data_IF_260030699314
#
_entry.id   IF_260030699314
#
_cell.length_a   1.000
_cell.length_b   1.000
_cell.length_c   1.000
_cell.angle_alpha   90.00
_cell.angle_beta   90.00
_cell.angle_gamma   90.00
#
_symmetry.space_group_name_H-M   'P 1'
#
loop_
_entity.id
_entity.type
_entity.pdbx_description
1 polymer ?
#
# COMPACT_ATOMS: atom_id res chain seq x y z
N UNK A 1 16.91 14.40 16.25
CA UNK A 1 16.14 14.77 17.27
C UNK A 1 14.98 14.48 17.00
N UNK A 2 14.32 13.51 17.54
CA UNK A 2 13.05 13.11 17.75
C UNK A 2 11.52 13.59 18.35
N UNK A 3 11.03 13.89 17.98
CA UNK A 3 9.68 14.87 18.32
C UNK A 3 9.15 14.33 19.36
N UNK A 4 8.82 14.47 20.49
CA UNK A 4 8.14 14.24 21.30
C UNK A 4 7.50 14.71 21.88
N UNK A 5 5.69 14.23 21.69
CA UNK A 5 4.26 14.65 21.56
C UNK A 5 4.19 14.63 22.81
N UNK A 6 4.20 15.91 23.49
CA UNK A 6 3.61 15.81 25.02
C UNK A 6 2.64 15.75 26.01
N UNK A 7 1.51 15.81 25.16
CA UNK A 7 0.30 15.76 25.25
C UNK A 7 -0.55 14.28 25.30
N UNK A 8 0.14 13.66 23.79
CA UNK A 8 -0.02 12.31 23.77
C UNK A 8 -1.05 12.49 22.27
N UNK A 9 -1.05 13.82 21.73
CA UNK A 9 -2.09 14.17 20.78
C UNK A 9 -1.74 13.45 19.37
N UNK A 10 -0.82 12.14 19.29
CA UNK A 10 -0.48 11.73 18.14
C UNK A 10 -1.75 11.72 17.54
N UNK A 11 -1.86 12.88 16.38
CA UNK A 11 -3.07 12.82 15.43
C UNK A 11 -4.10 11.28 15.19
N UNK A 12 -4.79 11.18 15.58
CA UNK A 12 -5.90 10.09 15.56
C UNK A 12 -5.39 9.56 14.22
N UNK A 13 -5.29 8.49 13.62
CA UNK A 13 -4.57 8.20 12.39
C UNK A 13 -5.99 8.42 11.45
N UNK A 14 -5.88 8.86 10.36
CA UNK A 14 -6.82 9.20 9.64
C UNK A 14 -7.01 8.11 8.53
N UNK A 15 -7.99 8.42 7.80
CA UNK A 15 -8.21 7.17 6.28
C UNK A 15 -7.52 8.03 5.84
N UNK A 16 -6.80 7.70 4.82
CA UNK A 16 -5.53 7.68 3.59
C UNK A 16 -4.38 7.92 4.33
N UNK A 17 -3.67 7.95 5.66
CA UNK A 17 -2.36 8.65 6.21
C UNK A 17 -1.64 7.08 5.10
N UNK A 18 -0.27 8.22 5.05
CA UNK A 18 0.39 7.07 3.89
C UNK A 18 1.53 7.06 5.17
N UNK A 19 2.58 5.86 5.63
CA UNK A 19 3.61 5.80 6.27
C UNK A 19 4.27 4.07 6.46
N UNK A 20 5.05 3.81 7.37
CA UNK A 20 5.84 2.21 7.09
C UNK A 20 4.04 1.26 7.51
N UNK A 21 4.52 0.02 7.14
CA UNK A 21 3.42 -0.96 7.35
C UNK A 21 3.18 -0.77 8.87
N UNK A 22 4.57 -1.00 9.72
CA UNK A 22 4.08 -1.12 11.16
C UNK A 22 3.70 -0.19 12.26
N UNK A 23 4.22 1.37 11.57
CA UNK A 23 3.94 2.49 12.22
C UNK A 23 2.11 2.70 12.07
N UNK A 24 1.65 2.90 10.73
CA UNK A 24 0.26 2.70 10.49
C UNK A 24 -0.69 1.48 11.02
N UNK A 25 -0.15 -0.16 10.91
CA UNK A 25 -0.41 -0.89 11.45
C UNK A 25 -0.85 -0.88 13.30
N UNK A 26 -0.08 -0.28 14.30
CA UNK A 26 0.05 -0.29 15.18
C UNK A 26 -0.68 0.87 15.71
N UNK A 27 -0.81 1.88 14.63
CA UNK A 27 -2.10 3.17 15.17
C UNK A 27 -3.08 2.58 15.07
N UNK A 28 -3.52 1.83 14.38
CA UNK A 28 -4.92 1.41 14.44
C UNK A 28 -5.27 0.06 15.18
N UNK A 29 -4.05 -0.77 15.44
CA UNK A 29 -4.08 -1.90 16.09
C UNK A 29 -5.17 -1.72 17.50
N UNK A 30 -6.68 -2.79 17.93
CA UNK A 30 -7.13 -2.48 18.90
C UNK A 30 -7.98 -1.33 19.41
N UNK A 31 -7.98 -0.37 18.22
CA UNK A 31 -8.96 0.99 18.32
C UNK A 31 -10.15 0.90 17.81
N UNK A 32 -10.82 0.44 16.86
CA UNK A 32 -11.73 -0.36 16.40
C UNK A 32 -12.46 1.39 15.62
N UNK A 33 -11.17 1.39 14.73
CA UNK A 33 -11.58 2.52 13.73
C UNK A 33 -11.60 2.48 12.49
N UNK A 34 -12.34 0.92 12.63
CA UNK A 34 -12.74 0.53 11.20
C UNK A 34 -11.90 1.20 9.50
N UNK A 35 -10.34 0.54 10.13
CA UNK A 35 -9.09 1.29 9.08
C UNK A 35 -8.18 -0.30 9.14
N UNK A 36 -7.69 -0.35 8.66
CA UNK A 36 -6.04 -1.42 7.98
C UNK A 36 -5.66 -0.43 7.09
N UNK A 37 -4.40 -1.41 7.40
CA UNK A 37 -2.90 -0.93 7.14
C UNK A 37 -2.77 -1.69 5.00
N UNK A 38 -2.91 -1.18 4.29
CA UNK A 38 -2.83 -1.90 3.05
C UNK A 38 -1.05 -1.60 2.40
N UNK A 39 -0.46 -2.38 2.55
CA UNK A 39 0.75 -2.51 1.47
C UNK A 39 0.64 -1.89 0.51
N UNK A 40 1.14 -1.03 -0.15
CA UNK A 40 1.39 -0.73 -1.29
C UNK A 40 2.80 -1.25 -2.37
N UNK A 41 2.71 -2.87 -2.73
CA UNK A 41 3.45 -3.79 -3.43
C UNK A 41 3.36 -4.64 -2.39
N UNK A 42 2.62 -5.43 -2.82
CA UNK A 42 2.07 -7.02 -2.41
C UNK A 42 2.96 -7.30 -2.27
N UNK A 43 3.50 -7.59 -0.54
CA UNK A 43 4.71 -8.50 0.08
C UNK A 43 4.53 -10.07 -1.18
N UNK A 44 4.22 -10.35 -1.01
CA UNK A 44 4.01 -12.14 -1.31
C UNK A 44 5.00 -12.05 -2.99
N UNK A 45 4.99 -10.94 -3.50
CA UNK A 45 5.36 -10.19 -4.82
C UNK A 45 7.15 -9.41 -4.43
N UNK A 46 6.68 -8.53 -4.03
CA UNK A 46 7.74 -7.72 -3.60
C UNK A 46 9.08 -8.22 -3.24
N UNK A 47 8.76 -9.65 -2.20
CA UNK A 47 10.27 -10.08 -1.58
C UNK A 47 11.06 -10.70 -2.52
N UNK A 48 10.42 -11.47 -4.02
CA UNK A 48 11.06 -11.84 -4.35
C UNK A 48 11.64 -10.47 -6.23
N UNK A 49 11.25 -9.71 -6.44
CA UNK A 49 11.41 -8.63 -6.65
C UNK A 49 12.23 -7.40 -6.84
N UNK A 50 12.61 -7.55 -5.37
CA UNK A 50 12.92 -5.96 -4.49
C UNK A 50 14.21 -6.27 -3.42
N UNK A 51 15.30 -6.36 -3.47
CA UNK A 51 16.31 -7.01 -2.91
C UNK A 51 16.45 -6.74 -1.56
N UNK A 52 16.38 -7.01 -0.67
CA UNK A 52 16.53 -6.66 0.77
C UNK A 52 14.89 -6.11 1.22
N UNK A 53 13.81 -6.77 0.71
CA UNK A 53 12.64 -6.61 0.74
C UNK A 53 11.82 -6.56 2.41
N UNK A 54 11.59 -5.73 3.42
CA UNK A 54 11.44 -6.24 4.50
C UNK A 54 10.17 -5.31 4.42
N UNK A 55 8.83 -6.45 4.65
CA UNK A 55 7.56 -6.55 5.09
C UNK A 55 6.77 -5.09 5.64
N UNK A 56 7.58 -5.17 7.24
CA UNK A 56 7.40 -4.31 8.30
C UNK A 56 7.44 -2.92 8.01
N UNK A 57 8.47 -2.54 7.60
CA UNK A 57 8.66 -1.25 6.37
C UNK A 57 8.35 -0.87 5.40
N UNK A 58 7.71 -1.67 4.66
CA UNK A 58 7.32 -1.57 3.42
C UNK A 58 6.00 -0.27 3.43
N UNK A 59 6.40 0.50 2.84
CA UNK A 59 5.47 1.19 2.22
C UNK A 59 4.06 1.40 2.26
N UNK A 60 2.77 2.00 2.89
CA UNK A 60 1.58 1.83 3.27
C UNK A 60 0.35 2.55 3.65
N UNK A 61 -0.69 2.35 3.50
CA UNK A 61 -2.17 3.62 3.25
C UNK A 61 -2.96 3.00 4.09
N UNK A 62 -3.36 3.64 5.16
CA UNK A 62 -4.59 3.51 6.17
C UNK A 62 -5.76 3.41 5.14
N UNK A 63 -6.51 2.48 5.06
CA UNK A 63 -7.64 1.84 4.26
C UNK A 63 -8.97 1.59 5.11
N UNK A 64 -10.46 2.18 4.58
CA UNK A 64 -11.21 0.93 5.30
C UNK A 64 -10.97 -0.55 5.23
N UNK A 65 -11.66 -1.49 6.37
CA UNK A 65 -11.52 -3.01 6.15
C UNK A 65 -12.66 -3.34 5.02
N UNK A 66 -13.57 -2.57 5.02
CA UNK A 66 -14.48 -2.81 3.66
C UNK A 66 -13.82 -2.20 2.50
N UNK A 67 -13.45 -3.24 1.32
CA UNK A 67 -12.69 -3.25 0.26
C UNK A 67 -11.20 -3.94 0.92
N UNK A 68 -10.82 -4.10 1.86
CA UNK A 68 -9.38 -4.34 2.52
C UNK A 68 -9.69 -6.08 2.37
N UNK A 69 -10.29 -6.12 3.70
CA UNK A 69 -10.02 -7.69 4.29
C UNK A 69 -11.80 -8.25 4.50
N UNK A 70 -12.52 -7.65 4.41
CA UNK A 70 -14.17 -7.43 3.79
C UNK A 70 -14.46 -7.11 2.82
N UNK A 71 -15.21 -7.85 1.91
CA UNK A 71 -15.49 -7.32 0.36
C UNK A 71 -16.40 -6.23 0.34
N UNK A 72 -16.50 -5.21 0.01
CA UNK A 72 -17.88 -4.28 -0.50
C UNK A 72 -18.32 -5.04 -2.12
N UNK A 73 -19.62 -4.29 -1.35
CA UNK A 73 -20.59 -5.21 -2.38
C UNK A 73 -20.68 -4.23 -3.84
N UNK A 74 -20.96 -5.49 -4.73
CA UNK A 74 -20.62 -4.88 -5.86
C UNK A 74 -19.13 -4.86 -6.80
N UNK A 75 -18.43 -4.55 -5.76
CA UNK A 75 -17.18 -4.18 -6.23
C UNK A 75 -15.81 -5.46 -5.43
N UNK A 76 -16.02 -6.09 -4.74
CA UNK A 76 -15.10 -6.72 -3.99
C UNK A 76 -14.61 -6.26 -2.95
N UNK A 77 -12.81 -6.76 -2.96
CA UNK A 77 -11.44 -6.26 -2.28
C UNK A 77 -10.94 -5.90 -3.40
N UNK A 78 -9.55 -5.37 -2.55
CA UNK A 78 -8.48 -4.84 -3.45
C UNK A 78 -7.72 -6.25 -3.77
N UNK A 79 -7.56 -6.39 -5.11
CA UNK A 79 -6.66 -7.65 -5.77
C UNK A 79 -5.73 -8.43 -4.86
N UNK A 80 -5.25 -9.34 -4.71
CA UNK A 80 -4.16 -10.35 -4.22
C UNK A 80 -3.49 -11.25 -5.27
N UNK A 81 -4.08 -10.68 -6.34
CA UNK A 81 -3.55 -12.02 -7.58
C UNK A 81 -2.23 -11.68 -7.74
N UNK A 82 -1.57 -12.90 -8.02
CA UNK A 82 -0.10 -13.25 -8.30
C UNK A 82 0.08 -12.72 -9.82
N UNK A 83 -1.03 -12.62 -10.62
CA UNK A 83 -0.74 -12.83 -11.97
C UNK A 83 -1.42 -11.36 -12.43
N UNK A 84 0.11 -10.61 -13.16
CA UNK A 84 -0.56 -9.29 -14.47
C UNK A 84 -1.28 -9.62 -14.81
N UNK A 85 -2.25 -8.29 -14.46
CA UNK A 85 -3.89 -8.37 -15.38
C UNK A 85 -3.62 -8.07 -16.71
N UNK A 86 -2.41 -7.18 -17.18
CA UNK A 86 -2.03 -6.84 -18.64
C UNK A 86 -1.75 -7.88 -19.22
N UNK A 87 -0.81 -9.24 -18.70
CA UNK A 87 0.00 -9.98 -19.14
C UNK A 87 -0.74 -11.23 -18.84
N UNK A 88 -0.97 -11.36 -18.32
CA UNK A 88 -1.86 -12.96 -17.85
C UNK A 88 -0.88 -13.52 -17.25
N UNK A 89 0.36 -13.50 -17.12
CA UNK A 89 1.41 -14.12 -16.38
C UNK A 89 1.98 -13.30 -15.37
N UNK A 90 2.79 -14.00 -13.94
CA UNK A 90 3.21 -13.34 -13.05
C UNK A 90 4.27 -11.95 -13.19
N UNK A 91 4.18 -11.11 -11.88
CA UNK A 91 4.70 -9.99 -11.86
C UNK A 91 6.32 -10.35 -12.11
N UNK A 92 6.84 -9.71 -12.77
CA UNK A 92 8.13 -9.27 -13.35
C UNK A 92 8.73 -8.17 -12.91
N UNK A 93 7.84 -7.22 -12.45
CA UNK A 93 8.62 -5.55 -12.28
C UNK A 93 7.93 -5.32 -10.89
N UNK A 94 8.56 -4.84 -9.90
CA UNK A 94 7.71 -3.91 -8.67
C UNK A 94 7.26 -3.12 -9.02
N UNK A 95 7.38 -1.74 -10.15
CA UNK A 95 6.86 -1.24 -10.61
C UNK A 95 5.18 -1.41 -11.57
N UNK A 96 5.23 -2.74 -11.98
CA UNK A 96 4.15 -3.09 -12.40
C UNK A 96 3.18 -3.58 -11.33
N UNK A 97 3.49 -4.28 -9.96
CA UNK A 97 2.83 -4.17 -8.33
C UNK A 97 2.26 -3.26 -8.26
N UNK A 98 3.06 -1.90 -8.19
CA UNK A 98 2.74 -1.23 -7.85
C UNK A 98 1.75 -0.04 -8.49
N UNK A 99 1.53 0.04 -9.28
CA UNK A 99 1.06 0.23 -10.84
C UNK A 99 -0.69 -0.68 -10.44
N UNK A 100 -0.83 -2.28 -10.41
CA UNK A 100 -1.95 -2.56 -10.37
C UNK A 100 -2.19 -2.26 -8.87
N UNK A 101 -1.63 -2.07 -7.74
CA UNK A 101 -1.94 -1.85 -6.53
C UNK A 101 -2.86 -0.43 -6.27
N UNK A 102 -2.02 0.58 -6.74
CA UNK A 102 -3.00 1.83 -7.69
C UNK A 102 -3.91 1.80 -7.99
N UNK A 103 -4.24 0.79 -9.01
CA UNK A 103 -5.11 0.78 -9.55
C UNK A 103 -6.57 0.10 -9.21
N UNK A 104 -6.00 -0.88 -7.97
CA UNK A 104 -6.90 -1.17 -7.57
C UNK A 104 -7.20 -0.62 -6.49
N UNK A 105 -6.54 0.27 -5.70
CA UNK A 105 -7.12 1.47 -4.51
C UNK A 105 -7.87 2.33 -5.01
N UNK A 106 -7.88 2.84 -6.31
CA UNK A 106 -8.88 3.73 -6.88
C UNK A 106 -10.07 3.23 -7.48
N UNK A 107 -10.05 1.95 -7.63
CA UNK A 107 -11.69 1.18 -8.14
C UNK A 107 -12.16 0.83 -6.82
N UNK A 108 -11.04 0.36 -6.02
CA UNK A 108 -12.29 0.05 -4.71
C UNK A 108 -12.38 1.06 -3.40
N UNK A 109 -12.09 2.42 -3.55
CA UNK A 109 -11.98 3.50 -2.80
C UNK A 109 -12.31 4.60 -3.79
N UNK A 110 -12.64 4.97 -4.25
CA UNK A 110 -12.99 5.96 -5.59
C UNK A 110 -12.94 7.41 -4.74
N UNK A 111 -12.98 6.94 -3.84
CA UNK A 111 -12.71 8.65 -2.40
C UNK A 111 -11.06 9.15 -2.14
N UNK A 112 -10.58 8.35 -2.54
CA UNK A 112 -8.89 8.47 -2.27
C UNK A 112 -8.24 9.38 -2.59
N UNK A 113 -7.95 10.54 -1.91
CA UNK A 113 -7.04 11.63 -2.95
C UNK A 113 -6.23 11.14 -3.74
N UNK A 114 -6.05 11.86 -4.90
CA UNK A 114 -5.27 11.73 -5.81
C UNK A 114 -3.18 11.90 -5.15
N UNK A 115 -3.22 13.10 -4.67
CA UNK A 115 -2.60 13.45 -3.35
C UNK A 115 -1.67 12.43 -2.41
N UNK A 116 -2.77 11.49 -2.13
CA UNK A 116 -2.10 10.46 -1.08
C UNK A 116 -1.47 9.50 -1.83
N UNK A 117 -2.31 8.89 -2.70
CA UNK A 117 -1.80 7.90 -4.48
C UNK A 117 -0.34 8.22 -4.67
N UNK A 118 0.13 9.90 -5.27
CA UNK A 118 1.23 10.03 -5.42
C UNK A 118 2.16 10.45 -4.27
N UNK A 119 1.72 10.69 -3.28
CA UNK A 119 2.49 10.52 -1.88
C UNK A 119 3.12 9.11 -1.48
N UNK A 120 2.70 8.33 -1.96
CA UNK A 120 2.63 6.78 -1.61
C UNK A 120 3.35 5.86 -2.96
N UNK A 121 3.34 6.44 -4.11
CA UNK A 121 4.25 5.92 -5.29
C UNK A 121 5.36 6.57 -4.83
N UNK A 122 5.80 8.16 -4.40
CA UNK A 122 7.02 8.53 -4.30
C UNK A 122 7.60 8.12 -3.68
N UNK A 123 6.80 7.56 -2.07
CA UNK A 123 7.61 6.52 -1.17
C UNK A 123 8.06 5.46 -1.23
N UNK A 124 7.47 4.87 -2.00
CA UNK A 124 7.57 3.52 -2.98
C UNK A 124 9.26 3.68 -4.29
N UNK A 125 8.97 4.94 -4.93
CA UNK A 125 10.51 4.72 -5.92
C UNK A 125 11.55 5.32 -5.16
N UNK A 126 11.22 6.08 -3.94
CA UNK A 126 12.37 6.41 -2.46
C UNK A 126 13.29 5.27 -1.99
N UNK A 127 12.03 4.48 -1.67
CA UNK A 127 12.18 3.47 -0.90
C UNK A 127 13.07 1.98 -1.45
N UNK A 128 12.32 1.90 -2.84
CA UNK A 128 13.21 0.71 -3.61
C UNK A 128 13.36 1.58 -5.44
N UNK A 129 14.84 0.98 -5.36
CA UNK A 129 15.18 1.37 -6.99
C UNK A 129 14.44 0.79 -8.05
N UNK A 130 14.13 -0.22 -7.49
CA UNK A 130 13.89 -1.34 -8.52
C UNK A 130 12.68 -0.99 -8.89
N UNK A 131 11.72 -0.05 -8.48
CA UNK A 131 9.99 0.36 -8.95
C UNK A 131 11.18 1.19 -9.84
N UNK A 132 11.54 2.21 -9.93
CA UNK A 132 12.25 3.15 -11.41
C UNK A 132 11.98 2.85 -12.54
N UNK A 133 12.40 1.52 -12.31
CA UNK A 133 12.74 0.30 -13.79
C UNK A 133 11.30 -0.01 -14.19
N UNK A 134 11.27 0.36 -15.78
CA UNK A 134 10.24 0.01 -16.82
C UNK A 134 10.67 -1.71 -16.74
N UNK A 135 9.92 -2.98 -16.91
CA UNK A 135 10.10 -4.18 -17.58
C UNK A 135 9.99 -3.76 -19.46
N UNK A 136 10.91 -3.40 -19.56
CA UNK A 136 10.52 -3.37 -21.23
C UNK A 136 10.94 -4.91 -21.37
N UNK A 137 9.74 -5.27 -21.81
CA UNK A 137 9.54 -7.01 -22.17
C UNK A 137 10.54 -7.57 -22.80
N UNK A 138 11.75 -8.67 -22.24
CA UNK A 138 11.99 -9.61 -23.03
C UNK A 138 11.56 -10.66 -23.06
#
# INVERSE_FOLDING_TARGET
MGWIDPLGLAACPQKWDVGSYEDLRSAVKGKNLELDAHRVGQKAIMKDLVKGYDPNTAPSMLVPKVGHTTSKEGVGIVSRSMTNPTTGKPFTSARDVIARDIRELRRVYPDVPNSKLQELINMNKSMYPEVRVKNLGR
#
